data_IF_004340981342
#
_entry.id   IF_004340981342
#
_cell.length_a   1.000
_cell.length_b   1.000
_cell.length_c   1.000
_cell.angle_alpha   90.00
_cell.angle_beta   90.00
_cell.angle_gamma   90.00
#
_symmetry.space_group_name_H-M   'P 1'
#
loop_
_entity.id
_entity.type
_entity.pdbx_description
1 polymer ?
#
# COMPACT_ATOMS: atom_id res chain seq x y z
N UNK A 1 40.36 -6.78 27.73
CA UNK A 1 38.93 -6.51 27.52
C UNK A 1 39.04 -6.01 25.97
N UNK A 2 39.90 -6.73 24.89
CA UNK A 2 39.26 -6.82 23.67
C UNK A 2 38.93 -8.08 22.98
N UNK A 3 37.79 -8.41 23.20
CA UNK A 3 36.83 -8.83 22.79
C UNK A 3 35.38 -8.92 22.47
N UNK A 4 35.48 -7.69 21.68
CA UNK A 4 33.95 -7.32 21.47
C UNK A 4 33.19 -7.83 20.28
N UNK A 5 32.78 -8.79 20.29
CA UNK A 5 31.60 -9.08 19.42
C UNK A 5 32.00 -8.48 17.46
N UNK A 6 32.55 -9.67 17.60
CA UNK A 6 32.12 -10.61 16.11
C UNK A 6 30.77 -10.46 16.09
N UNK A 7 29.89 -9.68 16.25
CA UNK A 7 28.26 -10.26 16.09
C UNK A 7 28.00 -11.77 15.08
N UNK A 8 28.46 -12.69 15.17
CA UNK A 8 28.02 -14.13 14.38
C UNK A 8 26.71 -13.78 13.58
N UNK A 9 26.90 -13.90 12.57
CA UNK A 9 25.22 -13.66 11.45
C UNK A 9 24.17 -14.11 12.08
N UNK A 10 23.12 -13.77 12.69
CA UNK A 10 22.29 -14.15 13.00
C UNK A 10 21.51 -14.93 12.17
N UNK A 11 21.04 -16.45 12.13
CA UNK A 11 20.61 -17.19 11.06
C UNK A 11 19.62 -16.89 10.70
N UNK A 12 18.99 -15.88 11.22
CA UNK A 12 17.11 -14.87 10.59
C UNK A 12 18.12 -14.03 9.96
N UNK A 13 19.19 -13.70 9.36
CA UNK A 13 19.70 -12.69 8.51
C UNK A 13 20.74 -13.15 7.30
N UNK A 14 20.57 -14.57 7.37
CA UNK A 14 21.09 -15.68 6.50
C UNK A 14 19.83 -15.75 5.23
N UNK A 15 20.77 -15.94 4.16
CA UNK A 15 19.53 -16.21 2.97
C UNK A 15 18.74 -17.07 2.98
N UNK A 16 19.08 -18.52 3.70
CA UNK A 16 18.31 -19.60 3.23
C UNK A 16 16.90 -19.18 4.48
N UNK A 17 17.51 -18.34 5.41
CA UNK A 17 15.99 -18.51 6.15
C UNK A 17 15.21 -17.35 5.68
N UNK A 18 15.60 -16.34 5.02
CA UNK A 18 14.78 -15.60 4.07
C UNK A 18 13.86 -16.20 3.25
N UNK A 19 14.59 -17.34 2.71
CA UNK A 19 14.22 -18.18 1.37
C UNK A 19 12.72 -18.87 2.05
N UNK A 20 12.70 -19.03 3.57
CA UNK A 20 11.62 -19.79 4.43
C UNK A 20 10.91 -18.84 4.42
N UNK A 21 11.19 -17.28 4.55
CA UNK A 21 9.68 -16.70 5.25
C UNK A 21 9.11 -16.20 3.22
N UNK A 22 9.85 -16.44 2.03
CA UNK A 22 9.41 -16.70 0.74
C UNK A 22 8.08 -17.06 0.53
N UNK A 23 8.52 -18.68 1.11
CA UNK A 23 7.57 -19.82 1.11
C UNK A 23 6.40 -19.91 1.92
N UNK A 24 6.55 -19.37 3.12
CA UNK A 24 5.58 -18.94 4.24
C UNK A 24 4.52 -17.93 4.15
N UNK A 25 5.09 -16.90 3.41
CA UNK A 25 3.96 -15.98 2.74
C UNK A 25 3.01 -16.76 1.26
N UNK A 26 3.87 -17.31 0.30
CA UNK A 26 3.18 -17.91 -0.67
C UNK A 26 2.62 -19.28 -0.48
N UNK A 27 2.59 -19.98 0.69
CA UNK A 27 1.98 -20.74 1.46
C UNK A 27 0.48 -20.22 1.52
N UNK A 28 0.00 -18.83 1.41
CA UNK A 28 -1.24 -18.40 1.90
C UNK A 28 -1.86 -18.10 0.30
N UNK A 29 -1.34 -18.25 -0.60
CA UNK A 29 -2.45 -18.29 -1.71
C UNK A 29 -2.72 -20.12 -1.99
N UNK A 30 -2.22 -20.97 -1.47
CA UNK A 30 -2.60 -22.67 -1.64
C UNK A 30 -2.51 -23.18 -2.71
N UNK A 31 -3.40 -23.69 -3.71
CA UNK A 31 -3.16 -24.67 -4.70
C UNK A 31 -3.23 -23.41 -5.85
N UNK A 32 -4.04 -22.22 -5.56
CA UNK A 32 -3.81 -21.07 -6.92
C UNK A 32 -2.94 -20.07 -6.84
N UNK A 33 -1.65 -20.75 -6.18
CA UNK A 33 -0.24 -19.84 -6.02
C UNK A 33 0.16 -19.59 -7.73
N UNK A 34 0.15 -17.92 -7.93
CA UNK A 34 1.39 -18.03 -8.63
C UNK A 34 2.88 -18.52 -8.44
N UNK A 35 3.49 -18.80 -9.26
CA UNK A 35 4.95 -19.48 -9.52
C UNK A 35 5.77 -18.47 -8.22
N UNK A 36 5.95 -19.49 -7.51
CA UNK A 36 7.07 -18.40 -6.29
C UNK A 36 8.51 -17.90 -7.06
N UNK A 37 8.26 -16.43 -6.87
CA UNK A 37 9.74 -15.57 -7.41
C UNK A 37 11.10 -16.15 -6.50
N UNK A 38 12.34 -16.20 -7.90
CA UNK A 38 13.43 -16.31 -7.59
C UNK A 38 13.87 -15.23 -6.31
N UNK A 39 14.71 -15.39 -5.73
CA UNK A 39 15.65 -14.65 -4.71
C UNK A 39 15.98 -13.39 -5.96
N UNK A 40 16.53 -13.88 -7.08
CA UNK A 40 17.16 -12.79 -7.97
C UNK A 40 15.58 -11.87 -9.22
N UNK A 41 14.56 -12.72 -8.54
CA UNK A 41 13.46 -11.76 -9.32
C UNK A 41 12.97 -10.90 -8.24
N UNK A 42 13.26 -11.22 -6.67
CA UNK A 42 13.20 -10.20 -5.75
C UNK A 42 14.30 -9.29 -5.31
N UNK A 43 15.47 -9.03 -6.19
CA UNK A 43 16.43 -8.72 -6.28
C UNK A 43 16.05 -7.38 -7.12
N UNK A 44 15.43 -7.56 -8.27
CA UNK A 44 14.97 -6.65 -8.93
C UNK A 44 14.51 -5.43 -9.32
N UNK A 45 14.51 -4.26 -9.20
CA UNK A 45 13.91 -3.22 -8.76
C UNK A 45 12.29 -3.26 -9.41
N UNK A 46 11.38 -2.85 -8.38
CA UNK A 46 9.71 -2.76 -8.53
C UNK A 46 9.78 -1.74 -9.83
N UNK A 47 8.64 -1.67 -10.46
CA UNK A 47 7.93 -1.01 -11.80
C UNK A 47 7.41 0.28 -10.96
N UNK A 48 7.90 1.36 -10.48
CA UNK A 48 7.53 2.46 -9.82
C UNK A 48 6.41 3.77 -10.82
N UNK A 49 4.91 4.19 -10.38
CA UNK A 49 4.66 5.38 -10.92
C UNK A 49 4.29 6.11 -10.49
N UNK A 50 4.41 7.36 -10.51
CA UNK A 50 3.92 8.89 -9.87
C UNK A 50 3.12 9.54 -11.01
N UNK A 51 1.66 9.16 -11.20
CA UNK A 51 1.43 9.99 -12.95
C UNK A 51 0.99 11.36 -11.85
N UNK A 52 0.23 11.42 -11.01
CA UNK A 52 -0.59 12.71 -10.06
C UNK A 52 0.57 13.03 -8.87
N UNK A 53 0.52 14.45 -9.39
CA UNK A 53 1.73 14.89 -7.84
C UNK A 53 0.97 16.03 -6.86
N UNK A 54 1.56 16.37 -5.82
CA UNK A 54 0.27 17.44 -5.14
C UNK A 54 0.95 18.62 -5.70
N UNK A 55 1.45 18.67 -6.83
CA UNK A 55 1.69 20.18 -7.47
C UNK A 55 0.62 20.51 -9.31
N UNK A 56 0.45 19.10 -9.49
CA UNK A 56 -0.56 18.85 -10.96
C UNK A 56 -1.62 18.11 -10.22
N UNK A 57 -2.59 18.38 -9.76
CA UNK A 57 -3.89 17.62 -9.68
C UNK A 57 -4.34 17.54 -10.93
N UNK A 58 -5.00 16.13 -11.02
CA UNK A 58 -6.88 15.70 -11.73
C UNK A 58 -7.81 15.87 -11.36
N UNK A 59 -8.64 16.43 -11.89
CA UNK A 59 -10.01 16.46 -11.86
C UNK A 59 -10.82 15.65 -12.25
N UNK A 60 -11.54 14.65 -11.82
CA UNK A 60 -12.70 14.03 -12.86
C UNK A 60 -14.41 14.49 -12.16
N UNK A 61 -15.21 14.19 -13.01
CA UNK A 61 -16.84 14.63 -13.10
C UNK A 61 -17.10 13.04 -12.94
N UNK A 62 -18.72 12.60 -12.61
CA UNK A 62 -19.19 11.79 -12.55
C UNK A 62 -19.35 11.10 -13.90
N UNK A 63 -19.44 9.89 -14.14
CA UNK A 63 -19.10 9.46 -15.34
C UNK A 63 -17.84 9.51 -16.09
N UNK A 64 -17.08 10.15 -15.54
CA UNK A 64 -15.25 10.35 -16.13
C UNK A 64 -14.20 9.43 -15.49
N UNK A 65 -13.04 9.10 -16.35
CA UNK A 65 -12.43 7.62 -15.98
C UNK A 65 -10.83 8.59 -16.41
N UNK A 66 -9.97 7.84 -15.65
CA UNK A 66 -9.12 7.90 -15.82
C UNK A 66 -7.88 6.38 -15.42
N UNK A 67 -6.59 6.67 -16.62
CA UNK A 67 -5.75 5.35 -16.59
C UNK A 67 -4.78 5.83 -16.23
N UNK A 68 -3.64 4.98 -15.09
CA UNK A 68 -2.32 5.69 -14.96
C UNK A 68 -1.57 4.39 -15.17
N UNK A 69 -0.91 3.71 -15.66
CA UNK A 69 -0.13 2.76 -15.28
C UNK A 69 -1.06 1.28 -15.65
N UNK A 70 -0.95 0.53 -14.42
CA UNK A 70 -1.61 -0.73 -14.36
C UNK A 70 -3.45 -0.31 -13.48
N UNK A 71 -3.33 0.84 -13.11
CA UNK A 71 -4.61 1.53 -12.26
C UNK A 71 -5.70 1.75 -13.46
N UNK A 72 -6.64 1.70 -13.36
CA UNK A 72 -7.92 2.31 -14.26
C UNK A 72 -8.60 2.90 -12.48
N UNK A 73 -8.82 4.53 -12.68
CA UNK A 73 -9.73 5.12 -11.98
C UNK A 73 -11.60 5.53 -12.46
N UNK A 74 -12.63 5.60 -11.93
CA UNK A 74 -13.51 6.11 -12.55
C UNK A 74 -14.62 7.08 -11.28
N UNK A 75 -15.31 7.42 -11.67
CA UNK A 75 -15.87 8.42 -10.93
C UNK A 75 -17.26 8.08 -11.26
N UNK A 76 -18.23 7.58 -10.10
CA UNK A 76 -19.59 7.21 -10.11
C UNK A 76 -20.43 8.17 -9.02
N UNK A 77 -21.66 8.11 -9.25
CA UNK A 77 -22.58 8.72 -8.34
C UNK A 77 -24.04 7.74 -8.13
N UNK A 78 -23.66 7.39 -6.95
CA UNK A 78 -24.67 6.23 -6.61
C UNK A 78 -25.65 6.74 -5.21
N UNK A 79 -26.62 5.96 -5.25
CA UNK A 79 -27.54 6.53 -3.89
C UNK A 79 -27.27 5.01 -3.00
N UNK A 80 -26.51 5.33 -1.64
CA UNK A 80 -25.69 4.74 -0.40
C UNK A 80 -27.21 4.88 0.28
N UNK A 81 -27.55 3.53 1.24
CA UNK A 81 -28.37 3.75 2.74
C UNK A 81 -27.38 4.14 3.34
N UNK A 82 -27.53 5.11 4.13
CA UNK A 82 -26.84 5.38 5.45
C UNK A 82 -27.61 5.33 6.28
N UNK A 83 -27.30 4.41 7.44
CA UNK A 83 -27.95 4.32 9.07
C UNK A 83 -27.39 5.57 10.05
N UNK A 84 -27.79 6.60 10.02
CA UNK A 84 -27.34 7.35 11.15
C UNK A 84 -28.28 7.55 12.19
N UNK A 85 -28.43 6.78 13.23
CA UNK A 85 -28.76 6.82 14.77
C UNK A 85 -30.12 6.48 14.73
N UNK A 86 -30.07 5.19 13.91
CA UNK A 86 -31.55 4.35 13.51
C UNK A 86 -32.10 5.17 12.90
N UNK A 87 -31.94 6.22 11.52
CA UNK A 87 -32.49 6.99 10.77
C UNK A 87 -31.73 6.20 9.47
N UNK A 88 -32.60 5.22 8.84
CA UNK A 88 -31.99 4.80 7.71
C UNK A 88 -32.57 6.16 6.15
N UNK A 89 -31.83 6.86 5.71
CA UNK A 89 -32.07 7.61 4.44
C UNK A 89 -30.77 7.31 3.57
N UNK A 90 -31.61 7.27 2.47
CA UNK A 90 -31.41 7.30 1.07
C UNK A 90 -30.53 8.99 0.51
N UNK A 91 -29.30 8.92 0.09
CA UNK A 91 -28.69 9.94 -0.36
C UNK A 91 -27.40 9.47 -1.21
N UNK A 92 -27.54 10.76 -2.12
CA UNK A 92 -26.46 9.91 -3.54
C UNK A 92 -25.43 10.37 -3.05
N UNK A 93 -24.12 9.56 -3.27
CA UNK A 93 -22.72 10.05 -2.68
C UNK A 93 -21.72 9.80 -4.12
N UNK A 94 -20.87 10.41 -3.94
CA UNK A 94 -19.79 10.07 -5.01
C UNK A 94 -18.72 9.31 -4.53
N UNK A 95 -18.62 8.41 -5.41
CA UNK A 95 -17.56 7.21 -5.27
C UNK A 95 -16.49 7.35 -6.42
N UNK A 96 -15.37 7.26 -6.01
CA UNK A 96 -14.57 6.66 -6.86
C UNK A 96 -13.81 5.14 -6.55
N UNK A 97 -14.03 4.60 -7.75
CA UNK A 97 -13.84 2.94 -8.26
C UNK A 97 -12.49 2.97 -8.53
N UNK A 98 -11.22 2.22 -8.15
CA UNK A 98 -10.35 2.31 -8.53
C UNK A 98 -10.02 0.29 -8.43
N UNK A 99 -9.10 0.28 -9.92
CA UNK A 99 -9.41 -1.26 -10.22
C UNK A 99 -7.55 -1.66 -10.68
N UNK A 100 -7.21 -2.39 -10.06
CA UNK A 100 -5.73 -3.26 -10.82
C UNK A 100 -6.53 -3.94 -12.39
N UNK A 101 -6.18 -2.99 -13.77
CA UNK A 101 -5.85 -4.21 -14.68
C UNK A 101 -4.63 -4.06 -15.11
N UNK A 102 -4.19 -4.34 -14.71
CA UNK A 102 -2.42 -5.17 -14.58
C UNK A 102 -2.70 -6.41 -14.48
N UNK A 103 -1.13 -7.25 -14.76
CA UNK A 103 -1.12 -8.58 -14.65
C UNK A 103 -0.66 -8.86 -13.11
N UNK A 104 -0.26 -8.34 -12.54
CA UNK A 104 0.95 -8.27 -11.39
C UNK A 104 -0.15 -7.38 -10.05
N UNK A 105 0.42 -8.32 -9.00
CA UNK A 105 -0.41 -7.18 -7.62
C UNK A 105 0.27 -5.80 -7.61
N UNK A 106 -0.30 -4.56 -7.19
CA UNK A 106 0.15 -3.31 -7.21
C UNK A 106 -0.09 -2.67 -5.86
N UNK A 107 0.93 -2.04 -5.44
CA UNK A 107 0.28 -1.27 -4.20
C UNK A 107 -0.17 0.04 -4.59
N UNK A 108 -0.84 0.80 -4.29
CA UNK A 108 -0.53 2.10 -4.37
C UNK A 108 -0.93 3.17 -3.05
N UNK A 109 -1.05 4.50 -3.42
CA UNK A 109 -0.93 5.58 -2.48
C UNK A 109 -2.19 6.55 -3.23
N UNK A 110 -3.20 6.82 -2.38
CA UNK A 110 -4.14 7.28 -3.57
C UNK A 110 -4.91 8.39 -2.40
N UNK A 111 -4.23 9.94 -2.86
CA UNK A 111 -4.76 11.13 -2.05
C UNK A 111 -6.15 11.36 -3.01
N UNK A 112 -7.41 11.54 -2.28
CA UNK A 112 -8.50 12.45 -3.09
C UNK A 112 -8.95 13.37 -2.55
N UNK A 113 -9.40 14.40 -3.01
CA UNK A 113 -10.43 15.49 -2.31
C UNK A 113 -12.00 15.91 -3.66
N UNK A 114 -12.43 15.89 -2.52
CA UNK A 114 -13.53 17.27 -2.93
C UNK A 114 -13.04 18.14 -4.13
N UNK A 115 -13.40 18.84 -5.80
CA UNK A 115 -12.98 19.60 -6.31
C UNK A 115 -13.54 20.94 -5.34
N UNK A 116 -12.43 21.49 -5.06
CA UNK A 116 -13.07 23.43 -4.78
C UNK A 116 -12.74 23.06 -3.05
N UNK A 117 -12.37 21.83 -2.26
CA UNK A 117 -12.19 21.90 -0.95
C UNK A 117 -13.78 21.84 -0.12
N UNK A 118 -13.82 22.08 1.01
CA UNK A 118 -13.97 21.86 2.49
C UNK A 118 -14.48 20.37 2.97
N UNK A 119 -14.78 20.12 4.07
CA UNK A 119 -15.17 19.33 4.78
C UNK A 119 -16.45 18.92 4.54
N UNK A 120 -16.04 16.87 3.97
CA UNK A 120 -17.02 15.93 4.20
C UNK A 120 -18.04 16.02 5.49
N UNK A 121 -19.13 15.97 5.50
CA UNK A 121 -19.97 16.32 6.46
C UNK A 121 -20.55 14.31 6.74
N UNK A 122 -20.56 13.87 5.82
CA UNK A 122 -20.86 12.00 5.46
C UNK A 122 -20.14 11.81 4.50
N UNK A 123 -19.39 10.66 4.94
CA UNK A 123 -18.43 9.87 4.11
C UNK A 123 -19.16 8.36 4.57
N UNK A 124 -19.88 7.98 3.64
CA UNK A 124 -19.84 6.35 3.76
C UNK A 124 -18.68 5.65 3.73
N UNK A 125 -18.56 4.40 4.86
CA UNK A 125 -17.53 3.89 5.21
C UNK A 125 -17.09 2.72 4.69
N UNK A 126 -17.19 2.68 3.19
CA UNK A 126 -17.11 1.29 2.08
C UNK A 126 -15.79 0.58 2.58
N UNK A 127 -15.70 -0.02 2.91
CA UNK A 127 -14.14 -1.63 3.32
C UNK A 127 -13.89 -1.99 1.87
N UNK A 128 -12.29 -1.62 1.77
CA UNK A 128 -11.59 -1.95 0.50
C UNK A 128 -10.15 -2.06 1.33
N UNK A 129 -9.16 -2.72 0.13
CA UNK A 129 -7.96 -2.64 0.95
C UNK A 129 -7.09 -1.44 0.02
N UNK A 130 -6.78 -0.51 1.26
CA UNK A 130 -6.44 0.90 0.68
C UNK A 130 -4.54 0.56 0.37
N UNK A 131 -4.18 -0.75 0.57
CA UNK A 131 -2.71 -1.00 0.32
C UNK A 131 -2.39 -1.68 -0.77
N UNK A 132 -2.76 -2.70 -1.09
CA UNK A 132 -3.02 -3.53 -2.02
C UNK A 132 -4.07 -3.88 -2.72
N UNK A 133 -4.02 -3.74 -4.31
CA UNK A 133 -4.92 -4.81 -5.25
C UNK A 133 -4.49 -5.96 -6.42
N UNK A 134 -4.87 -6.90 -5.89
CA UNK A 134 -4.82 -7.68 -6.68
C UNK A 134 -5.35 -7.86 -8.62
N UNK A 135 -4.82 -8.38 -9.47
CA UNK A 135 -5.00 -8.38 -10.44
C UNK A 135 -6.53 -8.45 -10.65
N UNK A 136 -6.89 -7.78 -11.61
CA UNK A 136 -8.82 -7.37 -11.54
C UNK A 136 -9.72 -7.40 -10.75
N UNK A 137 -8.93 -6.69 -9.05
CA UNK A 137 -9.64 -6.21 -8.17
C UNK A 137 -9.94 -4.79 -7.91
N UNK A 138 -11.09 -4.25 -7.62
CA UNK A 138 -11.25 -3.17 -7.39
C UNK A 138 -11.46 -2.88 -6.21
N UNK A 139 -11.18 -1.45 -5.35
CA UNK A 139 -11.87 -0.60 -4.54
C UNK A 139 -12.98 0.18 -4.85
N UNK A 140 -13.80 0.04 -3.75
CA UNK A 140 -14.35 1.64 -3.65
C UNK A 140 -14.78 2.41 -2.64
N UNK A 141 -14.13 3.89 -3.13
CA UNK A 141 -13.91 4.70 -1.93
C UNK A 141 -15.09 5.84 -2.30
N UNK A 142 -15.77 5.76 -1.15
CA UNK A 142 -16.67 6.81 -0.92
C UNK A 142 -15.98 8.33 -1.01
N UNK A 143 -16.00 9.59 -1.67
CA UNK A 143 -15.68 10.97 -1.39
C UNK A 143 -16.48 11.57 -0.62
N UNK A 144 -17.64 11.96 -0.81
CA UNK A 144 -18.68 12.65 -0.29
C UNK A 144 -19.91 12.43 -0.49
N UNK A 145 -20.96 12.69 0.52
CA UNK A 145 -22.67 12.32 0.10
C UNK A 145 -22.89 13.79 -0.89
N UNK A 146 -23.72 13.64 -2.14
CA UNK A 146 -24.01 14.14 -3.03
C UNK A 146 -23.56 14.48 -4.41
N UNK A 147 -23.30 14.89 -5.33
CA UNK A 147 -22.93 14.93 -6.96
C UNK A 147 -21.58 15.91 -6.82
N UNK A 148 -20.63 15.41 -7.04
CA UNK A 148 -19.14 16.28 -6.35
C UNK A 148 -18.04 15.96 -7.74
N UNK A 149 -17.09 16.84 -8.37
CA UNK A 149 -15.87 16.48 -8.69
C UNK A 149 -15.34 15.95 -7.84
N UNK A 150 -14.37 15.02 -8.20
CA UNK A 150 -13.25 14.34 -7.52
C UNK A 150 -11.84 14.72 -7.84
N UNK A 151 -10.79 15.44 -6.99
CA UNK A 151 -9.76 15.71 -7.68
C UNK A 151 -8.55 14.65 -6.74
N UNK A 152 -8.04 14.49 -7.83
CA UNK A 152 -6.62 13.63 -7.26
C UNK A 152 -5.75 14.32 -6.80
N UNK A 153 -4.74 13.77 -5.84
CA UNK A 153 -3.93 15.11 -5.63
C UNK A 153 -2.72 14.12 -5.80
N UNK A 154 -2.55 13.06 -5.21
CA UNK A 154 -1.29 12.42 -5.03
C UNK A 154 -1.50 10.37 -5.37
N UNK A 155 -1.33 10.32 -6.75
CA UNK A 155 -1.30 9.06 -6.86
C UNK A 155 0.25 8.05 -7.23
N UNK A 156 0.64 7.05 -6.75
CA UNK A 156 1.89 6.48 -6.33
C UNK A 156 1.14 4.99 -6.49
N UNK A 157 2.30 4.12 -7.42
CA UNK A 157 1.73 2.87 -7.62
C UNK A 157 2.83 2.32 -7.55
N UNK A 158 3.34 1.08 -7.01
CA UNK A 158 4.03 0.29 -7.38
C UNK A 158 3.68 -1.46 -7.63
N UNK A 159 4.38 -1.92 -8.59
CA UNK A 159 4.04 -3.64 -9.25
C UNK A 159 4.98 -4.17 -8.09
N UNK A 160 4.15 -5.37 -7.46
CA UNK A 160 4.99 -6.31 -6.56
C UNK A 160 4.77 -7.53 -7.12
N UNK A 161 5.65 -8.29 -6.49
CA UNK A 161 5.53 -9.69 -6.49
C UNK A 161 4.58 -10.47 -5.56
N UNK A 162 3.95 -11.39 -5.68
CA UNK A 162 3.15 -11.92 -5.07
C UNK A 162 3.37 -11.65 -3.57
N UNK A 163 4.76 -12.75 -3.04
CA UNK A 163 5.17 -12.46 -1.92
C UNK A 163 5.38 -11.30 -1.28
N UNK A 164 5.33 -9.95 -1.84
CA UNK A 164 5.51 -8.53 -2.18
C UNK A 164 4.01 -7.78 -1.45
N UNK A 165 2.95 -8.75 -2.29
CA UNK A 165 1.33 -7.84 -1.78
C UNK A 165 0.80 -8.69 -0.22
N UNK A 166 1.59 -9.92 -0.08
CA UNK A 166 1.06 -9.72 1.26
C UNK A 166 1.54 -9.41 2.27
N UNK A 167 2.79 -9.35 2.00
CA UNK A 167 3.74 -8.55 3.49
C UNK A 167 3.32 -7.15 3.33
N UNK A 168 2.97 -6.82 2.67
CA UNK A 168 2.51 -5.09 2.31
C UNK A 168 1.14 -4.93 3.06
N UNK A 169 0.27 -5.85 2.51
CA UNK A 169 -1.48 -5.92 3.31
C UNK A 169 -0.85 -6.14 4.91
N UNK A 170 0.23 -6.52 5.47
CA UNK A 170 0.37 -6.62 6.72
C UNK A 170 0.93 -5.62 7.76
N UNK A 171 1.12 -4.01 7.08
CA UNK A 171 1.55 -3.40 6.90
C UNK A 171 0.87 -2.05 7.82
N UNK A 172 0.18 -1.85 8.73
CA UNK A 172 -0.77 -0.85 8.98
C UNK A 172 -0.73 0.75 8.23
N UNK A 173 -2.06 0.94 7.42
CA UNK A 173 -1.60 2.16 6.39
C UNK A 173 -1.19 2.90 7.40
N UNK A 174 -1.46 3.43 8.78
CA UNK A 174 -0.95 4.75 9.36
C UNK A 174 0.34 5.16 9.23
N UNK A 175 1.51 3.82 9.20
CA UNK A 175 2.85 3.70 9.10
C UNK A 175 3.60 4.36 7.86
N UNK A 176 2.33 3.88 6.92
CA UNK A 176 2.95 4.66 5.22
C UNK A 176 2.11 5.58 4.90
N UNK A 177 1.48 6.64 6.06
CA UNK A 177 1.04 7.96 5.31
C UNK A 177 -0.59 7.89 5.33
N UNK A 178 -1.10 6.89 5.35
CA UNK A 178 -2.50 6.81 5.17
C UNK A 178 -3.19 7.58 6.16
N UNK A 179 -4.18 8.27 5.40
CA UNK A 179 -5.34 9.45 6.43
C UNK A 179 -6.05 7.96 7.21
N UNK A 180 -6.81 8.51 8.27
CA UNK A 180 -7.78 8.18 9.56
C UNK A 180 -8.79 7.26 8.70
N UNK A 181 -9.21 8.33 8.01
CA UNK A 181 -10.23 7.47 7.01
C UNK A 181 -10.39 6.36 5.97
N UNK A 182 -9.18 6.90 5.47
CA UNK A 182 -8.24 5.53 4.32
C UNK A 182 -8.32 4.17 5.89
N UNK A 183 -7.50 4.53 7.01
CA UNK A 183 -7.00 3.44 7.77
C UNK A 183 -8.20 2.62 8.13
N UNK A 184 -9.44 2.77 8.69
CA UNK A 184 -10.53 3.18 9.20
C UNK A 184 -11.11 2.33 8.24
N UNK A 185 -11.42 2.51 6.65
CA UNK A 185 -12.10 2.00 5.87
C UNK A 185 -10.98 0.75 5.43
N UNK A 186 -9.90 0.25 5.62
CA UNK A 186 -8.83 -0.81 5.06
C UNK A 186 -9.31 -1.94 5.78
N UNK A 187 -9.47 -3.13 4.77
CA UNK A 187 -10.02 -4.50 4.91
C UNK A 187 -8.45 -4.97 4.18
N UNK A 188 -7.23 -5.73 4.64
CA UNK A 188 -6.82 -6.18 3.62
C UNK A 188 -7.12 -8.21 3.10
N UNK A 189 -8.31 -8.12 3.00
CA UNK A 189 -8.96 -9.94 2.92
C UNK A 189 -9.48 -10.61 4.05
N UNK A 190 -9.13 -11.91 4.11
CA UNK A 190 -9.70 -12.53 4.75
C UNK A 190 -8.07 -13.39 4.91
N UNK A 191 -7.51 -13.48 6.38
CA UNK A 191 -6.32 -14.10 6.81
C UNK A 191 -4.92 -13.45 7.06
N UNK A 192 -5.20 -11.99 6.44
CA UNK A 192 -4.09 -11.24 6.87
C UNK A 192 -4.08 -10.56 8.40
N UNK A 193 -3.13 -10.97 8.96
CA UNK A 193 -2.59 -10.56 10.51
C UNK A 193 -1.67 -9.25 10.36
N UNK A 194 -2.10 -8.54 10.75
CA UNK A 194 -1.17 -6.87 10.73
C UNK A 194 -0.04 -7.16 11.79
N UNK A 195 1.00 -6.74 11.41
CA UNK A 195 2.21 -6.36 11.97
C UNK A 195 2.00 -5.22 13.11
N UNK A 196 2.05 -5.61 14.47
CA UNK A 196 1.69 -5.21 15.30
C UNK A 196 3.23 -4.03 16.07
N UNK A 197 4.67 -5.00 15.56
CA UNK A 197 5.95 -4.18 16.25
C UNK A 197 5.92 -3.17 15.38
N UNK A 198 5.68 -2.93 14.23
CA UNK A 198 6.00 -1.37 13.42
C UNK A 198 6.05 -0.48 14.02
N UNK A 199 7.33 0.40 14.12
CA UNK A 199 7.03 1.78 14.82
C UNK A 199 6.21 2.90 14.22
N UNK A 200 5.14 2.67 13.53
CA UNK A 200 3.84 3.19 13.30
C UNK A 200 4.33 5.04 13.01
N UNK A 201 4.47 5.54 14.67
CA UNK A 201 4.33 6.94 14.70
C UNK A 201 5.52 7.28 14.08
N UNK A 202 6.86 6.84 14.58
CA UNK A 202 8.33 7.05 13.53
C UNK A 202 7.88 7.49 12.66
N UNK A 203 7.44 6.09 11.26
CA UNK A 203 7.61 6.62 9.71
C UNK A 203 6.27 7.22 9.42
N UNK A 204 5.45 7.50 10.44
CA UNK A 204 4.41 8.44 10.17
C UNK A 204 5.01 9.63 9.90
N UNK A 205 5.63 9.86 11.03
CA UNK A 205 6.39 11.22 11.32
C UNK A 205 7.34 11.67 9.89
N UNK A 206 8.04 10.39 9.81
CA UNK A 206 9.44 10.40 8.98
C UNK A 206 9.21 10.63 7.28
N UNK A 207 7.81 10.32 7.44
CA UNK A 207 6.81 10.82 6.33
C UNK A 207 6.85 11.71 5.96
N UNK A 208 5.52 12.49 7.05
CA UNK A 208 5.54 13.96 7.11
C UNK A 208 6.50 15.23 6.77
N UNK A 209 7.61 14.55 7.62
CA UNK A 209 9.27 15.55 7.38
C UNK A 209 9.92 15.06 5.88
N UNK A 210 9.18 14.03 5.02
CA UNK A 210 10.14 14.12 3.94
C UNK A 210 11.31 13.01 4.23
N UNK A 211 11.89 12.68 5.28
CA UNK A 211 13.37 12.10 5.47
C UNK A 211 12.78 10.52 5.28
N UNK A 212 11.68 10.33 5.45
CA UNK A 212 10.96 8.74 4.53
C UNK A 212 9.88 8.79 3.74
N UNK A 213 10.33 8.35 2.44
CA UNK A 213 9.18 8.52 1.03
C UNK A 213 8.61 7.34 1.53
N UNK A 214 7.02 7.30 1.19
CA UNK A 214 5.93 6.18 0.87
C UNK A 214 7.11 4.67 -0.31
N UNK A 215 7.57 5.35 -0.82
CA UNK A 215 7.83 4.22 -2.22
C UNK A 215 9.28 3.46 -1.64
N UNK A 216 9.92 4.33 -0.57
CA UNK A 216 11.31 3.37 -0.11
C UNK A 216 10.33 2.63 1.01
N UNK A 217 9.44 2.80 1.47
CA UNK A 217 8.78 2.13 3.02
C UNK A 217 8.17 0.56 2.10
N UNK A 218 7.40 0.81 1.14
CA UNK A 218 6.71 0.05 0.34
C UNK A 218 7.80 -0.81 -0.19
N UNK A 219 8.49 -0.28 -1.16
CA UNK A 219 9.36 -1.17 -1.91
C UNK A 219 10.57 -1.93 -0.79
N UNK A 220 10.62 -1.57 0.46
CA UNK A 220 11.43 -2.57 1.64
C UNK A 220 10.18 -3.49 1.75
N UNK A 221 9.01 -3.48 2.30
CA UNK A 221 8.46 -4.24 2.65
C UNK A 221 7.56 -5.20 1.66
N UNK A 222 7.50 -4.82 0.43
CA UNK A 222 7.50 -5.73 -0.43
C UNK A 222 8.74 -6.98 -1.00
N UNK A 223 9.71 -7.12 -0.22
CA UNK A 223 10.76 -7.76 -0.16
C UNK A 223 11.13 -8.21 1.39
N UNK A 224 10.57 -8.03 2.45
CA UNK A 224 10.43 -8.56 3.75
C UNK A 224 9.43 -8.10 4.71
N UNK A 225 9.01 -9.63 5.00
CA UNK A 225 8.21 -9.56 5.97
C UNK A 225 8.19 -8.82 7.31
N UNK A 226 7.54 -7.77 7.34
CA UNK A 226 7.36 -6.76 8.85
C UNK A 226 7.52 -7.36 10.23
N UNK A 227 6.93 -8.26 10.27
CA UNK A 227 7.68 -9.34 11.52
C UNK A 227 8.96 -9.38 11.94
N UNK A 228 10.08 -9.44 11.01
CA UNK A 228 11.16 -10.10 11.21
C UNK A 228 12.34 -9.08 10.48
N UNK A 229 11.86 -8.14 10.17
CA UNK A 229 13.01 -7.28 9.16
C UNK A 229 12.48 -5.84 9.79
N UNK A 230 13.58 -5.10 9.38
CA UNK A 230 13.24 -3.58 9.06
C UNK A 230 14.06 -2.39 8.65
N UNK A 231 13.52 -1.90 7.89
CA UNK A 231 14.45 -0.84 6.95
C UNK A 231 15.46 -0.07 7.70
N UNK A 232 16.61 0.02 6.86
CA UNK A 232 17.47 0.50 7.68
C UNK A 232 17.44 2.06 7.37
N UNK A 233 17.89 3.02 8.03
CA UNK A 233 17.71 4.84 8.48
C UNK A 233 17.51 5.21 6.53
N UNK A 234 18.53 4.62 6.01
CA UNK A 234 19.38 5.39 4.87
C UNK A 234 18.73 4.38 3.40
N UNK A 235 17.57 3.41 3.56
CA UNK A 235 17.27 2.53 2.48
C UNK A 235 16.47 3.84 1.59
N UNK A 236 17.11 3.38 0.34
CA UNK A 236 15.98 3.75 -0.07
C UNK A 236 15.22 3.23 -1.48
N UNK A 237 14.07 2.91 -2.24
CA UNK A 237 13.33 2.39 -3.19
C UNK A 237 14.99 1.63 -4.16
N UNK A 238 14.89 0.64 -4.36
CA UNK A 238 16.09 0.02 -5.16
C UNK A 238 15.23 0.62 -6.88
N UNK A 239 16.59 1.24 -7.57
CA UNK A 239 16.63 1.47 -8.85
C UNK A 239 17.19 0.46 -9.57
N UNK A 240 18.30 0.01 -9.29
CA UNK A 240 19.38 -1.04 -9.43
C UNK A 240 18.98 -2.78 -8.55
N UNK A 241 19.17 -3.52 -9.47
CA UNK A 241 19.29 -4.89 -8.19
C UNK A 241 19.83 -5.12 -7.09
N UNK A 242 19.20 -5.38 -5.64
CA UNK A 242 19.59 -5.27 -4.52
C UNK A 242 21.17 -6.09 -4.98
N UNK A 243 22.04 -6.24 -4.14
CA UNK A 243 23.40 -6.88 -4.21
C UNK A 243 23.16 -8.25 -3.23
N UNK A 244 22.31 -8.26 -2.45
CA UNK A 244 21.46 -9.22 -1.32
C UNK A 244 20.37 -9.11 -0.77
N UNK A 245 19.49 -9.93 -0.96
CA UNK A 245 18.53 -10.48 0.32
C UNK A 245 18.89 -11.07 1.60
N UNK A 246 18.55 -11.28 2.84
CA UNK A 246 17.73 -10.02 3.34
C UNK A 246 18.42 -8.78 3.22
N UNK A 247 18.17 -7.41 3.14
CA UNK A 247 18.57 -6.20 3.53
C UNK A 247 18.80 -5.87 4.58
N UNK A 248 19.60 -6.12 4.81
CA UNK A 248 20.25 -5.52 6.27
C UNK A 248 20.58 -4.33 7.05
N UNK A 249 20.78 -3.72 7.98
CA UNK A 249 21.52 -2.68 8.17
C UNK A 249 22.90 -2.92 8.47
N UNK A 250 23.81 -1.80 7.84
CA UNK A 250 25.62 -2.33 7.77
C UNK A 250 25.90 -1.85 9.05
N UNK A 251 26.39 -2.85 9.32
CA UNK A 251 27.42 -2.99 10.35
C UNK A 251 28.00 -2.16 10.51
N UNK A 252 28.01 -0.86 11.73
CA UNK A 252 28.38 0.04 12.24
C UNK A 252 30.57 0.58 12.04
#
# INVERSE_FOLDING_TARGET
QRKALAREASYEQSEAFYETRVEVAMAIYGDEAPATPSLEDLRQPNTFYQPITPGSPRSLGAGESLREGPLAMSVQVEELIADQRGIRSKTKHTLAKIRNQGSVPVAYFLDLRKEGGGECRVRALTRFDAMVLEPGEQAEISICSGEHRVEVTDLRILELTAPGAIWIDKIPPQAVGLSTTVTRAHEPGRNIVMCTELPVADYAKRIAEGTLRWEDLIDFYSRHDCEQFRPPTDYRRAVEPLASLPVVPKPD
#
